data_IF_539913267634
#
_entry.id   IF_539913267634
#
_cell.length_a   1.000
_cell.length_b   1.000
_cell.length_c   1.000
_cell.angle_alpha   90.00
_cell.angle_beta   90.00
_cell.angle_gamma   90.00
#
_symmetry.space_group_name_H-M   'P 1'
#
loop_
_entity.id
_entity.type
_entity.pdbx_description
1 polymer ?
#
# COMPACT_ATOMS: atom_id res chain seq x y z
N UNK A 1 5.11 -3.68 6.64
CA UNK A 1 4.69 -2.43 6.42
C UNK A 1 3.44 -1.71 7.33
N UNK A 2 3.75 -0.32 7.88
CA UNK A 2 2.56 0.56 8.29
C UNK A 2 2.91 1.92 7.57
N UNK A 3 2.13 2.88 7.72
CA UNK A 3 1.59 3.97 7.19
C UNK A 3 1.86 4.56 8.39
N UNK A 4 2.11 5.86 8.53
CA UNK A 4 2.23 7.10 9.05
C UNK A 4 1.55 8.46 8.66
N UNK A 5 0.12 9.18 9.43
CA UNK A 5 -0.94 9.33 8.70
C UNK A 5 -1.47 10.58 9.37
N UNK A 6 -2.12 11.51 8.92
CA UNK A 6 -3.37 12.34 10.03
C UNK A 6 -4.01 11.13 11.14
N UNK A 7 -4.10 9.98 10.69
CA UNK A 7 -4.42 8.54 11.95
C UNK A 7 -4.05 7.60 12.74
N UNK A 8 -2.84 7.95 12.46
CA UNK A 8 -1.43 6.67 12.53
C UNK A 8 -0.44 7.63 13.10
N UNK A 9 -0.39 7.94 14.35
CA UNK A 9 0.81 9.03 14.65
C UNK A 9 2.17 8.56 14.70
N UNK A 10 2.94 8.48 14.17
CA UNK A 10 4.74 8.43 14.89
C UNK A 10 4.61 7.49 16.06
N UNK A 11 4.27 8.30 16.99
CA UNK A 11 4.26 7.49 18.74
C UNK A 11 3.91 6.02 19.02
N UNK A 12 2.59 5.92 17.82
CA UNK A 12 1.50 4.55 17.77
C UNK A 12 2.09 3.42 16.89
N UNK A 13 3.22 4.37 15.92
CA UNK A 13 4.13 3.25 15.03
C UNK A 13 5.30 2.93 15.74
N UNK A 14 5.96 3.79 16.21
CA UNK A 14 7.09 3.13 17.77
C UNK A 14 6.55 1.91 18.63
N UNK A 15 5.32 2.54 19.23
CA UNK A 15 4.95 1.36 20.04
C UNK A 15 4.96 -0.16 19.49
N UNK A 16 3.71 0.19 18.32
CA UNK A 16 3.91 -1.27 17.72
C UNK A 16 4.64 -1.83 17.38
N UNK A 17 6.35 -0.99 16.73
CA UNK A 17 7.69 -1.73 16.76
C UNK A 17 8.09 -2.40 17.75
N UNK A 18 8.20 -1.69 18.39
CA UNK A 18 8.46 -1.97 19.95
C UNK A 18 8.23 -3.88 20.22
N UNK A 19 6.69 -3.47 20.37
CA UNK A 19 5.94 -4.69 20.58
C UNK A 19 6.28 -6.30 19.78
N UNK A 20 6.15 -5.49 18.10
CA UNK A 20 6.30 -6.65 16.98
C UNK A 20 7.88 -7.47 16.94
N UNK A 21 9.09 -5.71 17.32
CA UNK A 21 10.63 -6.71 17.05
C UNK A 21 10.84 -7.07 18.68
N UNK A 22 10.42 -6.78 20.40
CA UNK A 22 10.54 -7.67 21.10
C UNK A 22 9.92 -9.08 21.00
N UNK A 23 9.22 -9.07 21.05
CA UNK A 23 7.99 -10.30 21.38
C UNK A 23 8.56 -11.10 20.27
N UNK A 24 9.01 -12.57 21.29
CA UNK A 24 9.24 -13.69 21.10
C UNK A 24 7.69 -14.35 20.04
N UNK A 25 6.65 -14.05 20.08
CA UNK A 25 5.84 -14.73 19.42
C UNK A 25 5.96 -14.20 17.57
N UNK A 26 6.36 -13.18 17.25
CA UNK A 26 6.58 -12.69 15.81
C UNK A 26 8.18 -12.82 15.29
N UNK A 27 8.34 -12.89 14.20
CA UNK A 27 9.62 -13.85 13.69
C UNK A 27 10.08 -12.10 12.64
N UNK A 28 9.31 -10.87 13.17
CA UNK A 28 9.31 -9.83 12.71
C UNK A 28 10.81 -9.33 13.01
N UNK A 29 12.22 -8.85 11.99
CA UNK A 29 13.11 -8.55 12.33
C UNK A 29 13.19 -6.67 11.88
N UNK A 30 12.27 -6.08 10.91
CA UNK A 30 12.04 -5.18 10.91
C UNK A 30 10.92 -4.78 10.08
N UNK A 31 10.20 -3.16 10.57
CA UNK A 31 9.07 -2.69 10.75
C UNK A 31 9.49 -1.53 9.35
N UNK A 32 8.83 -1.31 8.24
CA UNK A 32 9.23 -0.42 7.19
C UNK A 32 7.72 0.70 7.70
N UNK A 33 8.41 1.99 7.84
CA UNK A 33 7.10 2.70 7.85
C UNK A 33 7.03 3.65 6.80
N UNK A 34 5.84 4.06 6.40
CA UNK A 34 5.46 5.25 4.76
C UNK A 34 5.23 6.22 5.55
N UNK A 35 5.64 7.27 4.92
CA UNK A 35 4.60 8.48 5.20
C UNK A 35 3.36 8.62 4.25
N UNK A 36 2.53 8.76 4.25
CA UNK A 36 1.24 8.60 3.70
C UNK A 36 0.89 10.52 3.43
N UNK A 37 1.08 10.79 2.36
CA UNK A 37 0.61 12.34 2.42
C UNK A 37 -0.53 13.21 2.32
N UNK A 38 -0.77 13.83 3.45
CA UNK A 38 -1.62 14.63 3.94
C UNK A 38 -2.37 15.49 3.22
N UNK A 39 -2.77 15.31 2.11
CA UNK A 39 -3.71 15.70 1.00
C UNK A 39 -5.35 15.49 0.92
N UNK A 40 -6.08 15.09 2.15
CA UNK A 40 -6.99 14.97 2.85
C UNK A 40 -7.75 13.47 2.12
N UNK A 41 -7.33 13.22 1.05
CA UNK A 41 -7.69 11.86 0.14
C UNK A 41 -6.86 10.99 0.76
N UNK A 42 -5.92 10.65 1.32
CA UNK A 42 -5.56 9.51 1.60
C UNK A 42 -5.37 9.19 3.18
N UNK A 43 -5.89 8.76 3.62
CA UNK A 43 -5.29 8.58 4.88
C UNK A 43 -4.97 7.64 5.63
N UNK A 44 -4.75 6.10 4.43
CA UNK A 44 -4.21 5.03 4.66
C UNK A 44 -3.24 5.00 3.41
N UNK A 45 -2.41 3.39 3.93
CA UNK A 45 -1.19 3.17 3.23
C UNK A 45 -1.48 2.69 2.01
N UNK A 46 -3.48 1.84 2.11
CA UNK A 46 -3.64 0.89 1.18
C UNK A 46 -4.72 2.15 0.22
N UNK A 47 -4.58 3.19 0.43
CA UNK A 47 -5.17 4.11 -0.43
C UNK A 47 -4.13 4.11 -1.92
N UNK A 48 -3.06 3.72 -1.78
CA UNK A 48 -2.07 3.95 -2.82
C UNK A 48 -1.17 3.45 -3.13
N UNK A 49 -1.16 2.05 -2.06
CA UNK A 49 -0.36 0.78 -2.33
C UNK A 49 -1.30 -0.38 -1.91
N UNK A 50 -1.89 -1.31 -2.63
CA UNK A 50 -2.49 -2.86 -2.83
C UNK A 50 -1.86 -3.60 -3.34
N UNK A 51 -1.85 -4.81 -2.33
CA UNK A 51 -0.93 -6.51 -2.28
C UNK A 51 -1.97 -6.95 -3.17
N UNK A 52 -1.91 -7.43 -4.31
CA UNK A 52 -3.09 -7.97 -5.12
C UNK A 52 -2.82 -9.40 -5.22
N UNK A 53 -1.46 -9.88 -5.25
CA UNK A 53 -1.11 -11.65 -5.41
C UNK A 53 0.48 -11.16 -4.16
N UNK A 54 0.91 -12.68 -4.50
CA UNK A 54 1.93 -13.25 -3.50
C UNK A 54 2.81 -11.86 -3.93
N UNK A 55 3.32 -11.84 -5.19
CA UNK A 55 4.43 -11.01 -5.78
C UNK A 55 3.78 -9.63 -6.87
N UNK A 56 2.66 -9.49 -6.07
CA UNK A 56 1.84 -8.86 -7.71
C UNK A 56 1.14 -7.57 -6.43
N UNK A 57 1.45 -5.76 -6.93
CA UNK A 57 1.51 -4.63 -6.10
C UNK A 57 0.91 -4.10 -6.78
N UNK A 58 -0.36 -2.91 -7.22
CA UNK A 58 -1.07 -2.21 -7.50
C UNK A 58 -0.77 -0.66 -6.27
N UNK A 59 -0.68 0.30 -7.41
CA UNK A 59 -0.04 1.26 -6.71
C UNK A 59 -0.65 2.71 -7.47
N UNK A 60 -0.11 3.81 -6.74
CA UNK A 60 0.19 4.77 -7.31
C UNK A 60 1.28 5.47 -7.23
N UNK A 61 1.83 5.25 -8.44
CA UNK A 61 3.49 5.75 -9.02
C UNK A 61 3.60 7.04 -8.98
N UNK A 62 3.19 7.87 -8.65
CA UNK A 62 3.81 9.28 -8.78
C UNK A 62 3.49 9.42 -7.19
N UNK A 63 2.54 8.93 -6.42
CA UNK A 63 2.66 9.24 -4.70
C UNK A 63 3.50 8.26 -4.19
N UNK A 64 3.83 7.50 -4.98
CA UNK A 64 5.11 6.10 -4.75
C UNK A 64 6.14 6.91 -4.61
N UNK A 65 6.87 7.92 -5.91
CA UNK A 65 7.77 8.60 -5.65
C UNK A 65 8.06 9.50 -5.28
N UNK A 66 6.85 10.00 -4.45
CA UNK A 66 6.90 11.43 -3.69
C UNK A 66 6.69 11.19 -1.91
N UNK A 67 6.86 9.87 -1.33
CA UNK A 67 6.64 9.58 -0.09
C UNK A 67 8.17 9.09 0.39
N UNK A 68 8.35 9.61 2.00
CA UNK A 68 9.70 9.21 2.30
C UNK A 68 9.15 7.66 3.13
N UNK A 69 10.31 7.06 2.89
CA UNK A 69 10.04 5.50 3.72
C UNK A 69 11.10 5.85 5.05
N UNK A 70 10.97 4.59 6.32
CA UNK A 70 11.66 4.60 7.19
C UNK A 70 12.11 3.01 7.75
N UNK A 71 13.45 2.71 7.83
CA UNK A 71 13.30 1.48 8.56
C UNK A 71 13.42 1.82 10.03
N UNK A 72 12.24 0.82 11.25
CA UNK A 72 12.54 0.85 12.36
C UNK A 72 13.19 -0.81 12.57
N UNK A 73 14.36 -0.99 13.41
CA UNK A 73 14.86 -2.23 13.73
C UNK A 73 15.24 -1.72 15.01
N UNK A 74 15.41 -2.82 16.13
CA UNK A 74 16.32 -3.35 17.47
C UNK A 74 17.36 -2.59 17.33
N UNK A 75 17.63 -1.99 18.30
CA UNK A 75 19.37 -1.66 18.27
C UNK A 75 19.67 -3.05 18.61
N UNK A 76 21.31 -2.72 18.13
CA UNK A 76 21.98 -4.23 18.78
C UNK A 76 22.07 -4.86 20.31
N UNK A 77 21.53 -3.48 21.11
CA UNK A 77 21.96 -3.92 22.37
C UNK A 77 20.73 -4.41 22.64
N UNK A 78 19.92 -4.90 22.30
CA UNK A 78 18.29 -5.25 22.20
C UNK A 78 17.57 -4.26 23.13
N UNK A 79 18.46 -2.98 23.20
CA UNK A 79 16.71 -2.06 24.07
C UNK A 79 17.21 -0.83 23.22
N UNK A 80 15.74 -0.31 23.01
CA UNK A 80 15.21 0.69 21.97
C UNK A 80 15.51 0.53 20.68
N UNK A 81 14.62 1.55 19.65
CA UNK A 81 14.94 1.34 18.44
C UNK A 81 15.95 2.43 17.29
N UNK A 82 16.33 1.68 16.35
CA UNK A 82 17.17 2.22 15.57
C UNK A 82 16.19 2.80 14.54
N UNK A 83 15.91 3.83 14.03
CA UNK A 83 15.35 4.41 12.90
C UNK A 83 15.86 5.01 11.96
N UNK A 84 16.03 4.32 10.51
CA UNK A 84 16.86 5.24 9.69
C UNK A 84 16.17 5.60 7.83
N UNK A 85 16.36 6.72 7.83
CA UNK A 85 15.35 6.71 6.39
C UNK A 85 16.21 5.77 4.96
N UNK A 86 14.94 5.38 4.57
CA UNK A 86 15.12 4.39 3.27
C UNK A 86 15.09 5.50 2.01
N UNK A 87 16.23 5.40 1.83
CA UNK A 87 16.97 6.22 0.01
C UNK A 87 16.66 4.40 -1.09
N UNK A 88 15.25 4.70 -1.27
CA UNK A 88 14.64 3.59 -2.30
C UNK A 88 13.63 3.55 -2.69
N UNK A 89 12.97 3.35 -3.76
CA UNK A 89 11.42 3.49 -4.22
C UNK A 89 10.47 2.64 -3.70
N UNK A 90 9.33 2.73 -3.67
CA UNK A 90 8.86 2.07 -3.47
C UNK A 90 8.54 0.61 -3.96
N UNK A 91 8.75 0.63 -4.93
CA UNK A 91 9.05 -0.96 -5.68
C UNK A 91 9.98 -1.55 -5.28
N UNK A 92 11.03 -0.99 -5.22
CA UNK A 92 12.73 -1.64 -4.48
C UNK A 92 12.15 -1.93 -2.81
N UNK A 93 11.27 -1.59 -1.70
CA UNK A 93 11.40 -1.26 -0.23
C UNK A 93 10.62 -2.59 -0.70
N UNK A 94 9.51 -2.96 -1.88
CA UNK A 94 8.21 -3.78 -1.45
C UNK A 94 8.91 -5.07 -2.10
N UNK A 95 10.10 -5.43 -3.25
CA UNK A 95 10.81 -6.23 -3.94
C UNK A 95 11.80 -7.47 -2.19
N UNK A 96 12.43 -6.40 -1.61
CA UNK A 96 13.27 -6.32 -0.92
C UNK A 96 12.44 -7.34 0.81
N UNK A 97 11.24 -6.57 0.98
CA UNK A 97 10.69 -7.28 1.83
C UNK A 97 9.42 -8.53 1.33
N UNK A 98 9.50 -8.91 0.56
CA UNK A 98 9.18 -9.74 -0.60
C UNK A 98 10.32 -10.79 -0.28
N UNK A 99 11.33 -10.24 -0.58
CA UNK A 99 12.51 -11.69 -0.78
C UNK A 99 12.85 -11.88 -2.17
N UNK A 100 11.72 -11.20 -3.32
CA UNK A 100 11.57 -11.84 -4.59
C UNK A 100 11.26 -10.52 -5.74
N UNK A 101 11.80 -10.67 -6.66
CA UNK A 101 10.77 -9.58 -7.72
C UNK A 101 9.29 -9.82 -7.34
N UNK A 102 8.68 -8.38 -7.47
CA UNK A 102 7.19 -8.18 -7.77
C UNK A 102 6.94 -7.34 -8.71
N UNK A 103 5.97 -8.24 -9.62
CA UNK A 103 4.89 -7.46 -10.42
C UNK A 103 4.60 -6.18 -9.78
N UNK A 104 4.50 -5.07 -10.38
CA UNK A 104 3.77 -3.46 -10.30
C UNK A 104 2.69 -3.50 -11.31
N UNK A 105 1.96 -2.92 -11.05
CA UNK A 105 0.49 -2.53 -11.83
C UNK A 105 0.35 -0.68 -11.28
N UNK A 106 -0.08 -0.42 -12.33
CA UNK A 106 -0.17 1.21 -12.00
C UNK A 106 -1.52 1.20 -12.08
N UNK A 107 -1.71 2.42 -11.32
CA UNK A 107 -3.58 2.96 -11.64
C UNK A 107 -3.02 3.90 -12.62
N UNK A 108 -4.62 3.70 -13.14
CA UNK A 108 -5.15 3.98 -14.25
C UNK A 108 -3.93 3.49 -15.54
N UNK A 109 -3.74 1.95 -15.42
CA UNK A 109 -3.36 1.58 -16.67
C UNK A 109 -1.92 1.74 -17.46
N UNK A 110 -1.20 3.15 -17.20
CA UNK A 110 -0.86 4.08 -17.85
C UNK A 110 -1.21 5.47 -18.12
N UNK A 111 -1.88 5.01 -18.73
CA UNK A 111 -2.78 6.22 -19.05
C UNK A 111 -3.35 7.58 -18.29
N UNK A 112 -2.45 8.41 -18.85
CA UNK A 112 -2.64 9.68 -17.08
C UNK A 112 -3.72 10.30 -17.28
N UNK A 113 -4.66 10.20 -18.26
CA UNK A 113 -5.83 11.14 -18.11
C UNK A 113 -6.98 10.10 -17.41
N UNK A 114 -6.78 8.60 -17.47
CA UNK A 114 -7.39 7.49 -16.81
C UNK A 114 -7.13 7.68 -15.65
N UNK A 115 -5.44 7.85 -15.05
CA UNK A 115 -4.91 8.13 -14.08
C UNK A 115 -5.58 8.62 -12.96
N UNK A 116 -5.52 10.33 -13.75
CA UNK A 116 -6.07 11.32 -12.89
C UNK A 116 -8.06 11.30 -12.39
N UNK A 117 -8.63 10.31 -12.93
CA UNK A 117 -9.90 10.10 -12.70
C UNK A 117 -9.96 8.85 -11.69
N UNK A 118 -9.20 7.79 -11.92
CA UNK A 118 -9.50 6.69 -10.99
C UNK A 118 -8.93 6.81 -10.05
N UNK A 119 -7.83 6.99 -9.69
CA UNK A 119 -7.14 7.66 -8.48
C UNK A 119 -8.07 8.63 -7.36
N UNK A 120 -9.13 9.52 -8.02
CA UNK A 120 -10.42 9.64 -7.02
C UNK A 120 -11.26 8.88 -6.69
N UNK A 121 -11.33 7.70 -7.65
CA UNK A 121 -12.45 6.42 -7.56
C UNK A 121 -11.82 5.61 -6.54
N UNK A 122 -10.47 5.68 -5.95
CA UNK A 122 -9.83 4.87 -4.80
C UNK A 122 -9.41 3.61 -5.54
N UNK A 123 -9.24 3.71 -7.24
CA UNK A 123 -8.80 2.49 -7.79
C UNK A 123 -7.75 1.21 -6.98
N UNK A 124 -6.74 2.10 -6.19
CA UNK A 124 -5.87 1.50 -5.82
C UNK A 124 -6.21 0.94 -4.07
N UNK A 125 -7.35 1.29 -3.67
CA UNK A 125 -7.92 0.37 -2.84
C UNK A 125 -8.85 -0.46 -2.65
N UNK A 126 -7.89 -1.88 -3.17
CA UNK A 126 -9.01 -2.90 -3.19
C UNK A 126 -8.97 -4.14 -2.13
N UNK A 127 -9.96 -4.47 -2.53
CA UNK A 127 -10.30 -5.58 -1.63
C UNK A 127 -9.50 -7.32 -2.43
N UNK A 128 -8.53 -7.73 -1.73
CA UNK A 128 -7.94 -9.11 -2.20
C UNK A 128 -8.56 -9.84 -1.62
N UNK A 129 -9.58 -10.87 -2.35
CA UNK A 129 -10.42 -11.93 -1.39
C UNK A 129 -9.36 -13.49 -1.35
N UNK A 130 -8.37 -13.27 -1.78
CA UNK A 130 -7.22 -14.23 -2.28
C UNK A 130 -6.49 -13.59 -3.20
N UNK A 131 -4.74 -14.33 -3.17
CA UNK A 131 -3.85 -14.06 -4.30
C UNK A 131 -4.48 -13.89 -5.90
N UNK A 132 -4.59 -12.67 -6.31
CA UNK A 132 -5.28 -12.74 -7.68
C UNK A 132 -6.65 -12.63 -7.98
N UNK A 133 -7.33 -12.58 -6.51
CA UNK A 133 -8.57 -12.40 -6.77
C UNK A 133 -9.46 -11.48 -6.17
N UNK A 134 -9.73 -10.24 -6.64
CA UNK A 134 -9.71 -8.75 -6.03
C UNK A 134 -11.54 -8.06 -6.55
N UNK A 135 -11.57 -7.75 -5.40
CA UNK A 135 -12.89 -6.99 -5.18
C UNK A 135 -12.54 -5.47 -5.99
N UNK A 136 -12.88 -5.03 -6.69
CA UNK A 136 -12.71 -3.82 -7.42
C UNK A 136 -13.70 -2.99 -7.80
N UNK A 137 -14.28 -1.45 -8.49
CA UNK A 137 -15.01 -0.60 -8.56
C UNK A 137 -15.00 -0.57 -10.26
N UNK A 138 -15.85 -1.09 -10.99
CA UNK A 138 -16.29 -1.49 -11.96
C UNK A 138 -15.93 -0.18 -12.89
N UNK A 139 -16.10 1.26 -12.48
CA UNK A 139 -15.99 2.56 -12.93
C UNK A 139 -14.28 2.65 -13.23
N UNK A 140 -13.76 1.99 -12.85
CA UNK A 140 -12.45 2.46 -12.58
C UNK A 140 -11.15 1.11 -13.72
N UNK A 141 -11.94 1.48 -15.07
CA UNK A 141 -11.99 0.37 -16.10
C UNK A 141 -10.16 0.32 -16.83
N UNK A 142 -9.37 1.30 -16.61
CA UNK A 142 -8.67 1.16 -17.12
C UNK A 142 -7.33 0.67 -16.24
N UNK A 143 -7.49 0.59 -14.50
CA UNK A 143 -6.60 -0.37 -13.81
C UNK A 143 -7.68 -1.46 -14.19
N UNK A 144 -8.77 -1.89 -14.03
CA UNK A 144 -9.06 -2.72 -14.44
C UNK A 144 -8.74 -4.10 -15.41
N UNK A 145 -8.46 -3.57 -16.44
CA UNK A 145 -7.69 -3.95 -17.76
C UNK A 145 -6.41 -4.20 -17.43
N UNK A 146 -5.40 -3.25 -16.93
CA UNK A 146 -4.46 -3.46 -16.35
C UNK A 146 -4.05 -4.80 -15.39
N UNK A 147 -4.78 -4.89 -14.66
CA UNK A 147 -5.30 -5.81 -13.48
C UNK A 147 -5.45 -7.14 -14.51
N UNK A 148 -6.98 -6.95 -15.14
CA UNK A 148 -6.96 -8.25 -16.31
C UNK A 148 -5.69 -8.95 -17.12
N UNK A 149 -4.83 -8.34 -17.65
CA UNK A 149 -3.85 -8.36 -18.68
C UNK A 149 -3.03 -8.67 -17.61
N UNK A 150 -2.84 -8.85 -16.21
CA UNK A 150 -2.11 -9.33 -15.20
C UNK A 150 -2.45 -10.67 -14.77
N UNK A 151 -3.45 -11.08 -15.08
CA UNK A 151 -3.43 -12.31 -14.80
C UNK A 151 -4.77 -12.45 -13.74
N UNK A 152 -5.27 -11.27 -13.06
CA UNK A 152 -6.16 -11.27 -11.76
C UNK A 152 -7.66 -11.71 -12.38
N UNK A 153 -8.33 -11.95 -11.56
CA UNK A 153 -9.30 -12.39 -11.49
C UNK A 153 -10.49 -11.36 -10.80
N UNK A 154 -11.60 -10.68 -11.56
CA UNK A 154 -11.78 -9.69 -10.65
C UNK A 154 -13.24 -9.61 -10.73
N UNK A 155 -13.58 -9.17 -9.15
CA UNK A 155 -15.01 -9.42 -8.70
C UNK A 155 -15.60 -7.40 -8.91
N UNK A 156 -16.33 -7.19 -9.63
CA UNK A 156 -16.14 -5.29 -9.95
C UNK A 156 -17.57 -5.34 -8.94
N UNK A 157 -17.50 -4.24 -8.80
CA UNK A 157 -18.66 -4.23 -7.67
C UNK A 157 -19.17 -1.96 -7.94
N UNK A 158 -20.08 -1.64 -7.87
CA UNK A 158 -20.69 -0.57 -8.14
C UNK A 158 -20.53 0.45 -7.30
N UNK A 159 -19.61 2.35 -7.84
CA UNK A 159 -19.65 2.89 -6.97
C UNK A 159 -20.46 3.66 -6.05
N UNK A 160 -21.67 3.27 -6.74
CA UNK A 160 -22.82 4.40 -6.51
C UNK A 160 -22.87 4.95 -4.67
N UNK A 161 -22.84 3.99 -4.23
CA UNK A 161 -22.61 4.00 -2.43
C UNK A 161 -21.24 4.21 -1.75
N UNK A 162 -20.70 3.90 -1.66
CA UNK A 162 -19.12 3.21 -1.17
C UNK A 162 -18.54 4.66 -1.02
N UNK A 163 -18.32 5.03 -2.53
CA UNK A 163 -17.42 5.85 -2.84
C UNK A 163 -18.07 7.20 -2.38
N UNK A 164 -19.33 7.70 -1.42
CA UNK A 164 -19.87 8.89 -1.26
C UNK A 164 -19.36 9.60 0.14
N UNK A 165 -18.40 8.04 0.80
CA UNK A 165 -17.88 8.19 1.92
C UNK A 165 -16.13 8.31 1.79
N UNK A 166 -15.71 8.53 0.80
CA UNK A 166 -14.48 7.80 0.30
C UNK A 166 -13.94 6.82 0.48
N UNK A 167 -14.64 5.78 0.52
CA UNK A 167 -14.34 4.17 0.87
C UNK A 167 -13.61 3.90 -0.45
N UNK A 168 -12.66 2.77 -0.05
CA UNK A 168 -12.23 1.78 -1.56
C UNK A 168 -13.21 0.44 -1.18
N UNK A 169 -13.02 -0.15 -1.85
CA UNK A 169 -13.64 -2.01 -1.80
C UNK A 169 -13.06 -2.73 -0.51
N UNK A 170 -11.76 -2.36 0.21
CA UNK A 170 -11.47 -2.72 1.10
C UNK A 170 -12.14 -1.91 2.73
N UNK A 171 -13.04 -0.89 2.40
CA UNK A 171 -13.46 0.08 3.68
C UNK A 171 -14.26 -0.83 3.93
#
# INVERSE_FOLDING_TARGET
LVGISDRTEPAAVESLAKELLTSNKFQTTELIAIRVPSDGLRIHLDTFISRIDHDAFLIDREICNAVDAYSIQLKRSGRGLTITPIDRTIPEILSAACCEPIKVIDCGGGNQTAYERERRNNATSILALSPGKLCVYEENVWTNEALEKAGMELFPLSIDELTKGYGGTNC
#
